data_IF_167175005482
#
_entry.id   IF_167175005482
#
_cell.length_a   1.000
_cell.length_b   1.000
_cell.length_c   1.000
_cell.angle_alpha   90.00
_cell.angle_beta   90.00
_cell.angle_gamma   90.00
#
_symmetry.space_group_name_H-M   'P 1'
#
loop_
_entity.id
_entity.type
_entity.pdbx_description
1 polymer ?
#
# COMPACT_ATOMS: atom_id res chain seq x y z
N UNK A 1 28.04 10.06 -1.27
CA UNK A 1 28.65 11.57 -1.76
C UNK A 1 27.37 12.41 -1.65
N UNK A 2 27.54 13.68 -1.50
CA UNK A 2 26.38 14.40 -1.22
C UNK A 2 26.08 14.56 -2.50
N UNK A 3 24.35 14.62 -3.21
CA UNK A 3 23.91 14.78 -4.19
C UNK A 3 23.98 16.28 -3.42
N UNK A 4 24.28 16.70 -4.35
CA UNK A 4 24.18 18.63 -3.18
C UNK A 4 22.77 19.03 -3.38
N UNK A 5 22.07 18.75 -2.16
CA UNK A 5 20.72 19.60 -2.22
C UNK A 5 20.47 20.84 -2.27
N UNK A 6 20.38 20.97 -3.59
CA UNK A 6 20.29 22.66 -3.24
C UNK A 6 18.98 23.92 -2.80
N UNK A 7 17.87 22.93 -3.34
CA UNK A 7 16.46 23.72 -2.82
C UNK A 7 16.59 22.44 -1.40
N UNK A 8 16.04 22.67 0.11
CA UNK A 8 16.03 22.31 0.89
C UNK A 8 14.12 21.72 1.34
N UNK A 9 13.27 22.03 0.93
CA UNK A 9 12.49 21.78 0.86
C UNK A 9 11.21 21.40 -0.53
N UNK A 10 10.56 19.85 -0.22
CA UNK A 10 9.69 20.00 -1.28
C UNK A 10 8.33 20.51 -0.57
N UNK A 11 7.67 21.55 -1.90
CA UNK A 11 6.78 21.99 -1.05
C UNK A 11 5.49 21.70 -2.48
N UNK A 12 4.27 20.84 -2.06
CA UNK A 12 3.33 20.70 -2.85
C UNK A 12 2.00 21.79 -2.27
N UNK A 13 1.40 21.54 -3.31
CA UNK A 13 0.14 21.85 -2.73
C UNK A 13 -1.23 21.89 -4.19
N UNK A 14 -2.75 22.04 -3.66
CA UNK A 14 -3.59 21.98 -5.16
C UNK A 14 -3.91 23.73 -4.83
N UNK A 15 -4.21 24.71 -5.80
CA UNK A 15 -4.93 25.86 -5.75
C UNK A 15 -6.29 25.41 -6.36
N UNK A 16 -7.36 25.85 -5.18
CA UNK A 16 -8.46 25.83 -5.81
C UNK A 16 -9.04 27.36 -6.18
N UNK A 17 -9.23 27.19 -8.08
CA UNK A 17 -8.90 28.44 -8.34
C UNK A 17 -9.84 29.19 -8.52
N UNK A 18 -10.31 30.58 -8.17
CA UNK A 18 -10.75 31.65 -8.13
C UNK A 18 -10.85 32.94 -8.94
N UNK A 19 -10.24 32.49 -9.72
CA UNK A 19 -10.08 33.94 -10.73
C UNK A 19 -9.76 33.59 -11.95
N UNK A 20 -9.59 34.26 -12.72
CA UNK A 20 -9.40 33.54 -14.40
C UNK A 20 -7.53 33.33 -14.51
N UNK A 21 -7.45 31.76 -14.40
CA UNK A 21 -6.97 30.86 -14.65
C UNK A 21 -6.80 30.15 -16.05
N UNK A 22 -5.98 30.87 -16.96
CA UNK A 22 -5.70 30.54 -18.68
C UNK A 22 -4.13 29.85 -18.69
N UNK A 23 -3.96 29.60 -19.93
CA UNK A 23 -2.84 29.01 -20.45
C UNK A 23 -1.21 29.78 -19.74
N UNK A 24 -1.41 31.62 -20.37
CA UNK A 24 -0.69 32.20 -20.13
C UNK A 24 -0.48 32.06 -18.99
N UNK A 25 -1.63 32.78 -17.99
CA UNK A 25 -1.41 32.44 -16.22
C UNK A 25 -0.73 31.37 -15.51
N UNK A 26 -0.85 30.26 -16.17
CA UNK A 26 -0.30 29.17 -16.20
C UNK A 26 2.00 29.25 -16.20
N UNK A 27 2.13 29.57 -17.61
CA UNK A 27 3.21 30.23 -18.13
C UNK A 27 3.99 30.64 -16.93
N UNK A 28 2.81 32.33 -16.94
CA UNK A 28 3.91 32.78 -16.23
C UNK A 28 3.94 32.61 -14.80
N UNK A 29 3.37 31.69 -14.17
CA UNK A 29 3.53 30.99 -12.64
C UNK A 29 4.14 30.54 -13.04
N UNK A 30 4.69 29.26 -13.96
CA UNK A 30 5.51 28.55 -13.92
C UNK A 30 6.93 28.98 -13.77
N UNK A 31 6.89 30.27 -14.47
CA UNK A 31 8.07 31.07 -14.60
C UNK A 31 8.44 31.69 -12.98
N UNK A 32 7.26 32.16 -12.63
CA UNK A 32 7.80 32.47 -11.41
C UNK A 32 8.54 31.36 -10.59
N UNK A 33 7.66 30.21 -10.46
CA UNK A 33 8.22 29.15 -9.62
C UNK A 33 9.77 28.85 -9.85
N UNK A 34 10.05 29.09 -11.07
CA UNK A 34 11.36 28.87 -12.06
C UNK A 34 12.45 29.44 -11.51
N UNK A 35 12.15 30.76 -10.69
CA UNK A 35 13.16 31.44 -10.24
C UNK A 35 13.43 31.40 -8.40
N UNK A 36 12.81 30.38 -7.79
CA UNK A 36 12.82 30.57 -6.52
C UNK A 36 13.11 28.90 -5.95
N UNK A 37 12.80 28.21 -7.49
CA UNK A 37 13.40 26.66 -6.99
C UNK A 37 13.42 25.89 -8.19
N UNK A 38 13.89 24.58 -8.37
CA UNK A 38 13.43 24.03 -9.13
C UNK A 38 12.70 22.35 -9.30
N UNK A 39 12.75 21.30 -10.00
CA UNK A 39 11.77 20.13 -10.10
C UNK A 39 10.46 20.88 -9.73
N UNK A 40 9.87 21.39 -10.88
CA UNK A 40 8.50 22.40 -11.18
C UNK A 40 7.58 21.39 -11.83
N UNK A 41 6.69 20.89 -11.25
CA UNK A 41 4.99 20.37 -11.56
C UNK A 41 4.31 21.30 -11.34
N UNK A 42 3.62 21.82 -12.56
CA UNK A 42 2.32 22.49 -12.37
C UNK A 42 1.57 21.94 -13.47
N UNK A 43 0.14 21.36 -13.09
CA UNK A 43 -0.41 20.97 -13.93
C UNK A 43 -2.09 21.14 -13.39
N UNK A 44 -2.28 21.79 -14.50
CA UNK A 44 -4.19 22.20 -14.23
C UNK A 44 -4.90 21.58 -15.16
N UNK A 45 -6.05 21.53 -14.08
CA UNK A 45 -7.26 20.31 -14.59
C UNK A 45 -9.01 21.87 -14.11
N UNK A 46 -9.21 21.58 -15.17
CA UNK A 46 -10.64 22.35 -14.79
C UNK A 46 -10.51 23.86 -13.76
N UNK A 47 -11.41 23.58 -12.32
CA UNK A 47 -11.09 24.34 -10.88
C UNK A 47 -9.98 24.51 -10.63
N UNK A 48 -9.11 23.38 -10.86
CA UNK A 48 -7.78 22.98 -9.62
C UNK A 48 -6.53 22.92 -10.72
N UNK A 49 -5.78 23.52 -9.58
CA UNK A 49 -4.05 24.03 -10.25
C UNK A 49 -3.22 22.87 -9.51
N UNK A 50 -2.72 21.60 -9.72
CA UNK A 50 -1.74 20.88 -8.57
C UNK A 50 -0.41 21.60 -9.04
N UNK A 51 0.78 21.55 -7.86
CA UNK A 51 1.82 22.59 -7.92
C UNK A 51 2.59 21.64 -7.08
N UNK A 52 4.04 21.13 -7.46
CA UNK A 52 5.22 20.69 -6.99
C UNK A 52 6.13 21.58 -7.44
N UNK A 53 7.16 22.21 -6.20
CA UNK A 53 8.38 22.45 -6.16
C UNK A 53 9.23 22.55 -5.13
N UNK A 54 10.29 22.07 -5.82
CA UNK A 54 11.55 22.33 -4.38
C UNK A 54 12.11 23.59 -4.28
N UNK A 55 11.85 24.31 -3.59
CA UNK A 55 12.43 25.79 -2.95
C UNK A 55 13.77 25.35 -1.46
N UNK A 56 13.99 26.67 -1.40
CA UNK A 56 14.30 27.10 -0.26
C UNK A 56 13.50 27.87 0.85
N UNK A 57 12.26 28.62 0.25
CA UNK A 57 11.58 29.49 0.76
C UNK A 57 10.39 28.60 0.32
N UNK A 58 9.42 27.78 1.15
CA UNK A 58 7.83 27.76 0.72
C UNK A 58 7.13 28.76 0.78
N UNK A 59 7.20 29.64 1.34
CA UNK A 59 6.28 30.99 1.66
C UNK A 59 6.37 31.62 0.21
N UNK A 60 7.63 31.40 -0.73
CA UNK A 60 7.08 32.57 -1.79
C UNK A 60 6.33 31.65 -2.50
N UNK A 61 6.64 30.33 -2.71
CA UNK A 61 5.46 29.75 -3.86
C UNK A 61 4.25 29.97 -2.66
N UNK A 62 3.91 29.76 -2.16
CA UNK A 62 2.35 29.95 -1.37
C UNK A 62 2.03 31.30 -1.35
N UNK A 63 2.34 32.07 -1.25
CA UNK A 63 2.17 33.55 -1.29
C UNK A 63 1.96 34.15 -2.64
N UNK A 64 2.57 33.84 -3.95
CA UNK A 64 2.67 33.50 -5.48
C UNK A 64 1.07 32.68 -5.84
N UNK A 65 0.64 31.47 -5.06
CA UNK A 65 -0.35 30.63 -5.23
C UNK A 65 -2.04 31.31 -4.74
N UNK A 66 -1.49 31.99 -3.59
CA UNK A 66 -2.86 32.86 -2.91
C UNK A 66 -3.35 34.02 -3.88
N UNK A 67 -2.69 34.25 -5.13
CA UNK A 67 -3.14 35.36 -6.03
C UNK A 67 -4.21 34.62 -6.84
N UNK A 68 -4.22 33.26 -6.69
CA UNK A 68 -4.67 32.58 -8.31
C UNK A 68 -6.09 31.87 -7.12
N UNK A 69 -6.00 31.69 -6.50
CA UNK A 69 -7.36 31.10 -5.52
C UNK A 69 -6.65 30.11 -4.00
N UNK A 70 -7.73 29.88 -3.00
CA UNK A 70 -7.50 29.47 -2.29
C UNK A 70 -6.51 27.61 -2.14
N UNK A 71 -5.82 27.50 -1.39
CA UNK A 71 -4.78 26.35 -1.17
C UNK A 71 -5.40 25.04 -0.42
N UNK A 72 -5.52 23.89 -0.59
CA UNK A 72 -5.97 22.60 0.07
C UNK A 72 -4.42 21.80 -0.20
N UNK A 73 -4.36 20.77 0.57
CA UNK A 73 -3.64 19.58 0.28
C UNK A 73 -2.32 20.09 0.84
N UNK A 74 -1.79 20.99 1.33
CA UNK A 74 -0.71 21.44 1.38
C UNK A 74 0.47 20.61 2.49
N UNK A 75 1.65 20.38 1.60
CA UNK A 75 2.56 19.64 2.46
C UNK A 75 3.81 20.36 1.76
N UNK A 76 4.94 20.19 3.31
CA UNK A 76 5.90 21.16 2.82
C UNK A 76 6.84 19.98 4.15
N UNK A 77 8.21 19.37 3.05
CA UNK A 77 9.26 18.47 3.26
C UNK A 77 10.29 19.07 3.44
N UNK A 78 10.99 19.21 4.39
CA UNK A 78 12.42 19.40 4.61
C UNK A 78 13.38 17.88 4.03
N UNK A 79 13.67 18.18 2.63
CA UNK A 79 14.40 16.90 2.29
C UNK A 79 15.75 16.92 2.89
N UNK A 80 16.35 17.40 3.09
CA UNK A 80 17.34 17.21 4.59
C UNK A 80 17.08 16.54 5.34
N UNK A 81 16.09 16.88 6.35
CA UNK A 81 15.43 16.02 7.37
C UNK A 81 15.23 14.96 7.06
N UNK A 82 14.68 14.86 6.34
CA UNK A 82 13.65 13.20 5.59
C UNK A 82 15.50 12.86 5.19
N UNK A 83 16.48 13.21 4.99
CA UNK A 83 17.56 12.44 4.18
C UNK A 83 18.38 12.54 5.69
N UNK A 84 18.61 13.17 6.63
CA UNK A 84 19.39 13.30 7.67
C UNK A 84 18.51 12.36 8.57
N UNK A 85 17.19 12.22 8.92
CA UNK A 85 16.72 11.03 9.29
C UNK A 85 16.57 9.49 8.60
N UNK A 86 16.89 9.40 7.30
CA UNK A 86 17.18 8.17 6.83
C UNK A 86 18.54 7.79 7.41
N UNK A 87 19.44 8.63 7.10
CA UNK A 87 20.83 8.33 7.45
C UNK A 87 21.06 8.34 8.81
N UNK A 88 20.41 8.88 9.70
CA UNK A 88 20.18 8.64 11.45
C UNK A 88 19.56 7.32 11.50
N UNK A 89 18.18 7.08 10.81
CA UNK A 89 18.09 5.37 10.96
C UNK A 89 18.59 3.94 10.42
N UNK A 90 19.12 4.63 9.40
CA UNK A 90 20.56 3.67 8.96
C UNK A 90 21.72 3.59 9.71
N UNK A 91 22.39 4.73 10.55
CA UNK A 91 23.16 4.88 11.47
C UNK A 91 22.75 4.25 12.66
N UNK A 92 21.48 4.45 13.16
CA UNK A 92 21.30 3.74 14.48
C UNK A 92 21.04 2.20 13.98
N UNK A 93 20.07 1.75 12.67
CA UNK A 93 20.47 0.16 12.34
C UNK A 93 22.25 0.02 12.15
N UNK A 94 22.81 0.65 11.52
CA UNK A 94 24.28 0.64 11.54
C UNK A 94 24.74 0.04 12.76
N UNK A 95 24.30 1.59 13.70
CA UNK A 95 24.78 0.42 15.12
C UNK A 95 24.54 -0.25 16.28
N UNK A 96 23.20 -0.75 15.54
CA UNK A 96 22.70 -2.01 16.57
C UNK A 96 23.39 -2.66 15.45
N UNK A 97 23.56 -3.17 14.62
CA UNK A 97 23.95 -3.90 13.70
C UNK A 97 25.52 -4.32 13.87
N UNK A 98 26.05 -3.15 14.21
CA UNK A 98 27.52 -2.71 14.42
C UNK A 98 28.16 -3.49 16.22
N UNK A 99 26.77 -3.41 16.72
CA UNK A 99 27.14 -3.58 18.78
C UNK A 99 26.50 -5.54 18.40
N UNK A 100 25.79 -6.10 17.64
CA UNK A 100 25.22 -7.96 16.79
C UNK A 100 25.90 -8.36 16.10
N UNK A 101 26.94 -7.79 15.08
CA UNK A 101 27.82 -8.33 14.24
C UNK A 101 29.24 -8.28 14.36
N UNK A 102 29.83 -8.94 14.90
CA UNK A 102 30.85 -9.59 14.78
C UNK A 102 30.97 -10.15 13.41
N UNK A 103 31.72 -9.65 12.46
CA UNK A 103 31.23 -10.45 10.87
C UNK A 103 31.45 -11.95 11.04
N UNK A 104 29.90 -12.12 11.00
CA UNK A 104 29.51 -13.47 10.73
C UNK A 104 29.58 -13.60 8.69
N UNK A 105 30.41 -14.32 8.34
CA UNK A 105 30.46 -14.25 6.84
C UNK A 105 28.67 -14.20 6.43
N UNK A 106 28.63 -13.62 5.58
CA UNK A 106 27.09 -13.45 4.86
C UNK A 106 27.25 -15.20 4.61
N UNK A 107 26.36 -15.97 5.88
CA UNK A 107 25.74 -16.99 5.18
C UNK A 107 25.17 -17.00 3.89
N UNK A 108 26.37 -17.35 3.00
CA UNK A 108 25.10 -17.86 1.20
C UNK A 108 24.22 -18.66 1.81
N UNK A 109 22.91 -17.89 2.06
CA UNK A 109 21.70 -18.80 2.09
C UNK A 109 21.59 -19.83 0.60
N UNK A 110 21.66 -20.64 0.56
CA UNK A 110 21.67 -22.04 -0.96
C UNK A 110 20.80 -21.22 -1.57
N UNK A 111 21.16 -20.77 -2.65
CA UNK A 111 20.38 -20.59 -3.53
C UNK A 111 19.10 -21.29 -3.87
N UNK A 112 17.98 -20.55 -4.00
CA UNK A 112 16.53 -21.39 -4.18
C UNK A 112 16.40 -21.44 -5.43
N UNK A 113 15.19 -22.12 -5.95
CA UNK A 113 14.84 -22.47 -7.01
C UNK A 113 13.47 -20.99 -7.03
N UNK A 114 13.07 -20.96 -6.45
CA UNK A 114 11.81 -20.48 -6.13
C UNK A 114 11.73 -19.37 -4.96
N UNK A 115 11.83 -18.05 -5.02
CA UNK A 115 11.89 -17.04 -3.77
C UNK A 115 10.45 -15.99 -4.08
N UNK A 116 10.21 -15.27 -2.63
CA UNK A 116 9.01 -14.67 -2.63
C UNK A 116 9.37 -13.08 -2.16
N UNK A 117 8.94 -12.49 -2.82
CA UNK A 117 8.59 -10.97 -2.31
C UNK A 117 7.27 -10.75 -1.79
N UNK A 118 6.95 -9.89 -1.07
CA UNK A 118 5.44 -9.24 -1.03
C UNK A 118 5.33 -7.91 -0.12
N UNK A 119 4.13 -7.44 -0.70
CA UNK A 119 3.95 -5.93 0.27
C UNK A 119 3.08 -6.26 0.70
N UNK A 120 3.38 -5.79 2.21
CA UNK A 120 2.50 -6.13 3.63
C UNK A 120 2.41 -5.38 3.96
N UNK A 121 1.10 -4.84 4.92
CA UNK A 121 0.93 -3.81 6.04
C UNK A 121 0.85 -4.28 7.26
N UNK A 122 1.18 -3.82 8.17
CA UNK A 122 1.27 -4.21 9.98
C UNK A 122 2.16 -5.75 10.16
N UNK A 123 2.36 -5.99 11.02
CA UNK A 123 3.36 -6.70 11.86
C UNK A 123 2.29 -8.26 11.82
N UNK A 124 1.32 -8.51 12.24
CA UNK A 124 0.90 -9.38 12.04
C UNK A 124 0.83 -10.35 10.51
N UNK A 125 0.36 -9.70 9.55
CA UNK A 125 0.22 -10.01 8.19
C UNK A 125 1.66 -10.33 7.69
N UNK A 126 2.79 -9.48 8.02
CA UNK A 126 4.34 -9.94 7.99
C UNK A 126 4.78 -11.39 8.27
N UNK A 127 4.20 -11.51 9.42
CA UNK A 127 4.42 -12.61 10.34
C UNK A 127 3.39 -14.20 9.50
N UNK A 128 2.25 -13.86 8.87
CA UNK A 128 1.73 -14.58 8.14
C UNK A 128 3.00 -14.91 6.78
N UNK A 129 2.86 -13.89 6.26
CA UNK A 129 4.15 -13.92 4.64
C UNK A 129 5.25 -14.68 4.79
N UNK A 130 5.45 -14.29 6.48
CA UNK A 130 6.82 -15.06 6.95
C UNK A 130 6.74 -16.43 6.64
N UNK A 131 5.73 -16.90 7.45
CA UNK A 131 5.48 -18.07 8.10
C UNK A 131 4.80 -18.94 6.44
N UNK A 132 4.16 -18.58 5.50
CA UNK A 132 4.29 -18.90 4.62
C UNK A 132 5.67 -18.77 3.43
N UNK A 133 6.38 -18.49 4.27
CA UNK A 133 7.94 -19.00 3.26
C UNK A 133 8.17 -17.70 2.34
N UNK A 134 7.71 -16.36 2.07
CA UNK A 134 8.40 -15.27 1.64
C UNK A 134 9.64 -14.62 2.12
N UNK A 135 9.94 -14.55 1.28
CA UNK A 135 11.70 -14.23 1.58
C UNK A 135 12.11 -12.75 1.98
N UNK A 136 11.32 -11.97 1.30
CA UNK A 136 11.43 -10.10 1.37
C UNK A 136 9.92 -9.76 1.77
N UNK A 137 9.69 -9.08 2.83
CA UNK A 137 9.10 -8.44 2.91
C UNK A 137 8.93 -6.61 2.53
N UNK A 138 7.85 -6.27 1.39
CA UNK A 138 8.06 -4.65 1.80
C UNK A 138 7.28 -3.96 2.52
N UNK A 139 7.55 -3.06 3.05
CA UNK A 139 6.06 -2.15 3.90
C UNK A 139 5.61 -1.50 3.30
N UNK A 140 4.23 -1.73 2.70
CA UNK A 140 3.60 -0.35 2.21
C UNK A 140 2.47 -0.88 2.44
N UNK A 141 1.29 -0.39 1.71
CA UNK A 141 -0.20 -0.42 1.92
C UNK A 141 -0.82 0.61 0.90
N UNK A 142 -2.56 0.51 1.39
CA UNK A 142 -3.30 1.28 0.33
C UNK A 142 -2.64 3.51 -0.02
N UNK A 143 -2.05 3.38 0.82
CA UNK A 143 -1.63 4.76 1.13
C UNK A 143 0.21 4.93 1.11
N UNK A 144 0.74 3.68 1.44
CA UNK A 144 2.33 3.79 1.07
C UNK A 144 2.50 2.46 0.19
N UNK A 145 2.88 3.34 -1.48
CA UNK A 145 2.75 2.31 -2.45
C UNK A 145 4.53 2.57 -2.65
N UNK A 146 4.78 1.49 -2.56
CA UNK A 146 6.51 1.15 -2.95
C UNK A 146 7.08 1.36 -4.34
N UNK A 147 8.08 1.94 -4.44
CA UNK A 147 8.59 2.07 -6.05
C UNK A 147 9.31 1.15 -6.49
N UNK A 148 9.45 1.46 -7.95
CA UNK A 148 10.32 0.71 -8.49
C UNK A 148 11.60 0.49 -7.89
N UNK A 149 12.29 1.08 -7.29
CA UNK A 149 13.47 0.88 -6.80
C UNK A 149 13.45 -0.07 -5.52
N UNK A 150 12.35 0.49 -4.61
CA UNK A 150 12.46 -0.62 -3.38
C UNK A 150 12.11 -2.10 -3.94
N UNK A 151 11.30 -2.22 -5.15
CA UNK A 151 11.37 -3.64 -5.94
C UNK A 151 12.46 -4.07 -6.32
N UNK A 152 13.47 -3.19 -6.70
CA UNK A 152 14.94 -3.75 -7.29
C UNK A 152 15.42 -4.24 -6.00
N UNK A 153 15.58 -3.36 -4.71
CA UNK A 153 16.36 -3.59 -4.00
C UNK A 153 15.79 -4.83 -3.35
N UNK A 154 14.41 -5.13 -2.67
CA UNK A 154 13.78 -6.28 -2.52
C UNK A 154 14.65 -7.57 -3.34
N UNK A 155 14.28 -7.47 -4.63
CA UNK A 155 14.87 -8.74 -5.64
C UNK A 155 16.46 -8.90 -5.42
N UNK A 156 17.06 -7.86 -4.84
CA UNK A 156 18.60 -8.18 -4.93
C UNK A 156 18.84 -9.08 -3.02
N UNK A 157 18.00 -8.76 -2.79
CA UNK A 157 18.19 -9.59 -1.45
C UNK A 157 17.53 -11.22 -1.82
N UNK A 158 16.88 -11.38 -2.62
CA UNK A 158 15.92 -12.52 -2.38
C UNK A 158 17.11 -13.55 -3.38
N UNK A 159 18.22 -14.46 -2.76
CA UNK A 159 18.57 -15.44 -3.53
C UNK A 159 18.26 -16.30 -3.83
N UNK A 160 17.44 -16.51 -4.95
CA UNK A 160 16.62 -16.96 -5.59
C UNK A 160 16.89 -17.51 -7.48
N UNK A 161 16.76 -18.22 -8.34
CA UNK A 161 16.81 -18.63 -9.64
C UNK A 161 15.64 -17.57 -10.36
N UNK A 162 14.27 -17.70 -9.52
CA UNK A 162 13.04 -17.41 -9.92
C UNK A 162 12.60 -16.69 -8.86
N UNK A 163 11.80 -15.22 -8.47
CA UNK A 163 11.08 -14.60 -7.88
C UNK A 163 10.04 -13.96 -7.94
N UNK A 164 8.88 -14.43 -7.22
CA UNK A 164 7.61 -14.07 -7.57
C UNK A 164 7.40 -13.21 -6.16
N UNK A 165 6.47 -11.84 -7.16
CA UNK A 165 6.04 -10.80 -6.77
C UNK A 165 5.28 -10.52 -6.56
N UNK A 166 4.28 -10.45 -5.03
CA UNK A 166 3.07 -10.08 -4.79
C UNK A 166 2.79 -8.69 -4.42
N UNK A 167 1.82 -8.02 -5.26
CA UNK A 167 2.31 -6.57 -4.84
C UNK A 167 1.29 -5.96 -3.92
N UNK A 168 0.23 -6.95 -3.79
CA UNK A 168 -1.24 -6.67 -2.55
C UNK A 168 -1.43 -5.60 -2.72
N UNK A 169 -1.72 -4.70 -3.88
CA UNK A 169 -1.98 -3.36 -4.18
C UNK A 169 -2.08 -3.20 -5.79
N UNK A 170 -3.20 -3.09 -6.28
CA UNK A 170 -3.44 -2.83 -7.60
C UNK A 170 -2.25 -1.06 -8.14
N UNK A 171 -1.46 -0.42 -7.47
CA UNK A 171 -1.05 0.84 -7.68
C UNK A 171 0.32 0.40 -7.50
N UNK A 172 1.00 -0.75 -7.16
CA UNK A 172 2.12 -0.83 -6.85
C UNK A 172 2.60 -1.99 -8.05
N UNK A 173 1.42 -3.22 -8.73
CA UNK A 173 1.55 -3.67 -9.93
C UNK A 173 2.37 -3.03 -11.38
N UNK A 174 2.14 -1.71 -11.55
CA UNK A 174 3.54 -1.50 -12.63
C UNK A 174 4.91 -0.79 -11.73
N UNK A 175 4.61 -0.43 -10.56
CA UNK A 175 6.20 -1.00 -10.61
C UNK A 175 6.89 -2.88 -10.25
N UNK A 176 6.18 -2.91 -9.79
CA UNK A 176 6.53 -4.37 -9.69
C UNK A 176 6.94 -4.86 -11.21
N UNK A 177 5.97 -4.76 -12.49
CA UNK A 177 6.04 -4.94 -13.52
C UNK A 177 7.88 -4.27 -14.38
N UNK A 178 7.77 -3.11 -14.25
CA UNK A 178 8.90 -2.45 -14.30
C UNK A 178 10.61 -2.80 -13.66
N UNK A 179 10.44 -3.43 -12.27
CA UNK A 179 11.35 -3.94 -11.35
C UNK A 179 11.64 -5.15 -12.53
N UNK A 180 10.53 -5.52 -13.07
CA UNK A 180 10.92 -7.00 -13.80
C UNK A 180 11.16 -6.75 -15.14
N UNK A 181 11.23 -5.88 -15.61
CA UNK A 181 11.97 -5.53 -17.06
C UNK A 181 12.67 -4.78 -16.93
N UNK A 182 13.74 -4.23 -16.19
CA UNK A 182 14.76 -3.99 -15.27
C UNK A 182 15.65 -4.78 -14.91
N UNK A 183 15.66 -6.41 -14.46
CA UNK A 183 15.91 -7.31 -13.90
C UNK A 183 16.79 -8.38 -15.00
N UNK A 184 17.23 -8.89 -14.96
CA UNK A 184 18.52 -9.39 -16.15
C UNK A 184 19.20 -11.06 -15.85
N UNK A 185 19.53 -10.79 -14.65
CA UNK A 185 19.75 -12.52 -14.30
C UNK A 185 19.43 -12.98 -13.41
N UNK A 186 17.62 -12.59 -13.24
CA UNK A 186 16.72 -13.18 -12.44
C UNK A 186 15.75 -13.88 -12.90
N UNK A 187 15.09 -14.41 -13.31
CA UNK A 187 13.38 -14.54 -13.64
C UNK A 187 12.14 -14.02 -12.20
N UNK A 188 11.84 -13.01 -13.25
CA UNK A 188 10.75 -11.81 -11.98
C UNK A 188 9.60 -12.47 -13.15
N UNK A 189 8.89 -13.04 -11.46
CA UNK A 189 7.28 -13.12 -12.00
C UNK A 189 6.53 -11.86 -11.20
N UNK A 190 5.42 -11.43 -11.51
CA UNK A 190 4.18 -10.58 -11.08
C UNK A 190 3.70 -11.47 -11.11
N UNK A 191 3.10 -11.90 -9.84
CA UNK A 191 1.22 -12.12 -9.64
C UNK A 191 0.87 -11.36 -9.53
N UNK A 192 -0.19 -10.73 -10.27
CA UNK A 192 -1.02 -9.42 -9.98
C UNK A 192 -2.23 -9.24 -8.78
N UNK A 193 -1.56 -9.55 -7.73
CA UNK A 193 -2.52 -9.37 -6.36
C UNK A 193 -2.92 -7.77 -6.17
N UNK A 194 -3.99 -7.77 -5.66
CA UNK A 194 -4.46 -6.41 -5.16
C UNK A 194 -4.60 -6.09 -3.77
N UNK A 195 -4.62 -7.28 -3.52
CA UNK A 195 -5.34 -6.98 -1.69
C UNK A 195 -4.45 -7.94 -0.76
N UNK A 196 -4.08 -8.08 0.16
CA UNK A 196 -3.32 -9.09 0.66
C UNK A 196 -3.84 -10.23 1.10
N UNK A 197 -5.41 -10.43 1.09
CA UNK A 197 -5.69 -11.60 1.24
C UNK A 197 -5.64 -12.69 -0.01
N UNK A 198 -5.40 -11.93 -0.98
CA UNK A 198 -5.22 -12.18 -2.60
C UNK A 198 -3.65 -13.31 -2.39
N UNK A 199 -2.62 -12.00 -2.20
CA UNK A 199 -1.09 -12.70 -1.83
C UNK A 199 -1.58 -13.82 -1.13
N UNK A 200 -1.35 -13.94 0.30
CA UNK A 200 -1.74 -15.29 0.81
C UNK A 200 -2.60 -16.36 -0.45
N UNK A 201 -3.81 -16.62 -0.45
CA UNK A 201 -3.99 -17.01 -1.24
C UNK A 201 -3.21 -17.94 -2.36
N UNK A 202 -2.56 -16.70 -3.14
CA UNK A 202 -1.53 -16.93 -3.92
C UNK A 202 -0.29 -17.94 -3.57
N UNK A 203 0.48 -17.36 -2.78
CA UNK A 203 1.68 -17.92 -2.12
C UNK A 203 0.89 -19.63 -1.65
N UNK A 204 -0.17 -19.34 -0.95
CA UNK A 204 -0.74 -21.08 -0.19
C UNK A 204 -0.62 -21.72 -1.60
N UNK A 205 -1.16 -21.28 -3.14
CA UNK A 205 -1.45 -22.46 -4.06
C UNK A 205 -0.24 -22.33 -4.98
N UNK A 206 1.26 -22.23 -4.10
CA UNK A 206 2.58 -22.60 -4.97
C UNK A 206 2.57 -23.86 -4.75
N UNK A 207 3.53 -24.56 -5.96
CA UNK A 207 3.58 -25.88 -5.78
C UNK A 207 5.14 -26.23 -6.03
N UNK A 208 5.82 -26.86 -5.20
CA UNK A 208 7.30 -26.63 -5.89
C UNK A 208 7.67 -27.60 -6.86
N UNK A 209 7.44 -28.62 -7.27
CA UNK A 209 7.64 -29.42 -8.15
C UNK A 209 7.36 -28.75 -9.64
N UNK A 210 6.30 -28.00 -9.58
CA UNK A 210 6.02 -26.88 -10.68
C UNK A 210 6.92 -26.13 -11.52
N UNK A 211 6.97 -25.49 -12.81
CA UNK A 211 7.44 -24.83 -13.53
C UNK A 211 7.20 -23.22 -12.99
N UNK A 212 7.90 -22.51 -13.26
CA UNK A 212 7.43 -20.90 -12.98
C UNK A 212 6.22 -20.44 -13.61
N UNK A 213 5.84 -20.01 -14.63
CA UNK A 213 4.96 -19.92 -15.67
C UNK A 213 3.47 -20.56 -14.96
N UNK A 214 3.94 -22.38 -14.58
CA UNK A 214 2.51 -23.17 -14.36
C UNK A 214 2.15 -22.36 -12.74
N UNK A 215 3.16 -22.13 -12.16
CA UNK A 215 2.80 -21.66 -10.48
C UNK A 215 2.23 -19.94 -11.22
N UNK A 216 2.57 -18.99 -11.73
CA UNK A 216 2.11 -17.90 -12.37
C UNK A 216 0.77 -17.99 -12.71
N UNK A 217 0.35 -19.00 -13.46
CA UNK A 217 -0.78 -19.37 -13.63
C UNK A 217 -1.98 -19.74 -12.79
N UNK A 218 -1.35 -21.06 -11.84
CA UNK A 218 -1.73 -21.03 -10.80
C UNK A 218 -2.23 -20.51 -9.67
N UNK A 219 -1.55 -19.70 -9.14
CA UNK A 219 -1.37 -18.54 -8.45
C UNK A 219 -2.57 -17.48 -8.78
N UNK A 220 -2.47 -16.93 -9.99
CA UNK A 220 -3.00 -16.18 -10.21
C UNK A 220 -4.34 -16.61 -10.24
N UNK A 221 -4.65 -18.05 -10.99
CA UNK A 221 -6.24 -18.57 -10.69
C UNK A 221 -7.33 -18.32 -9.52
N UNK A 222 -5.98 -19.02 -8.51
CA UNK A 222 -7.01 -19.39 -7.02
C UNK A 222 -7.10 -17.92 -6.36
N UNK A 223 -6.12 -16.81 -6.54
CA UNK A 223 -6.24 -15.60 -6.07
C UNK A 223 -7.57 -14.70 -6.79
N UNK A 224 -7.65 -14.91 -7.95
CA UNK A 224 -8.71 -14.36 -8.47
C UNK A 224 -10.03 -14.85 -7.79
N UNK A 225 -10.03 -15.83 -7.26
CA UNK A 225 -11.83 -16.40 -7.02
C UNK A 225 -11.65 -15.82 -5.67
N UNK A 226 -10.66 -15.34 -4.93
CA UNK A 226 -10.65 -14.63 -3.53
C UNK A 226 -11.82 -13.60 -3.59
N UNK A 227 -13.06 -13.57 -2.89
CA UNK A 227 -13.80 -12.23 -2.50
C UNK A 227 -12.99 -11.35 -1.45
N UNK A 228 -12.63 -10.67 -1.84
CA UNK A 228 -12.07 -9.69 -0.14
C UNK A 228 -12.66 -8.59 -0.19
N UNK A 229 -12.66 -7.81 1.32
CA UNK A 229 -13.46 -6.69 1.76
C UNK A 229 -12.55 -6.00 2.99
N UNK A 230 -12.80 -5.00 2.73
CA UNK A 230 -11.91 -4.08 4.07
C UNK A 230 -12.62 -3.52 4.94
N UNK A 231 -13.01 -3.07 6.41
CA UNK A 231 -13.48 -2.55 7.37
C UNK A 231 -12.33 -1.51 7.49
N UNK A 232 -13.49 0.05 7.36
CA UNK A 232 -12.71 1.10 8.02
C UNK A 232 -14.42 2.06 8.41
N UNK A 233 -13.44 3.49 8.74
CA UNK A 233 -14.27 4.60 8.69
C UNK A 233 -13.96 5.85 7.95
N UNK A 234 -15.52 6.59 7.66
CA UNK A 234 -15.69 7.79 7.38
C UNK A 234 -14.99 8.77 7.28
N UNK A 235 -13.80 9.69 6.69
CA UNK A 235 -13.14 11.15 7.33
C UNK A 235 -13.34 11.96 7.28
N UNK A 236 -14.68 11.63 5.74
CA UNK A 236 -15.83 13.01 5.61
C UNK A 236 -17.80 12.68 5.33
N UNK A 237 -18.42 13.34 5.38
CA UNK A 237 -19.14 13.33 4.68
C UNK A 237 -19.50 13.29 2.78
N UNK A 238 -19.88 11.87 2.57
CA UNK A 238 -20.30 11.87 1.07
C UNK A 238 -21.58 10.76 1.02
N UNK A 239 -21.53 10.73 -0.36
CA UNK A 239 -22.76 10.26 -1.11
C UNK A 239 -22.23 9.34 -2.26
N UNK A 240 -22.11 7.92 -2.12
CA UNK A 240 -21.77 6.55 -2.99
C UNK A 240 -22.63 6.17 -3.28
N UNK A 241 -22.93 5.37 -4.71
CA UNK A 241 -23.80 4.61 -5.21
C UNK A 241 -25.51 5.12 -4.32
N UNK A 242 -25.67 6.22 -4.04
CA UNK A 242 -27.09 6.70 -3.29
C UNK A 242 -27.04 6.20 -1.73
N UNK A 243 -25.99 5.88 -1.18
CA UNK A 243 -25.83 5.82 -0.22
C UNK A 243 -25.13 6.84 0.56
N UNK A 244 -25.76 7.79 1.66
CA UNK A 244 -25.27 8.74 2.43
C UNK A 244 -25.04 7.91 3.48
N UNK A 245 -23.35 8.44 3.55
CA UNK A 245 -22.05 8.21 4.51
C UNK A 245 -21.59 9.49 4.99
N UNK A 246 -21.72 9.28 6.33
CA UNK A 246 -21.49 10.52 7.40
C UNK A 246 -20.39 10.26 8.02
N UNK A 247 -19.19 11.37 8.08
CA UNK A 247 -18.23 11.29 8.77
C UNK A 247 -18.28 9.94 10.27
N UNK A 248 -17.34 9.61 10.30
CA UNK A 248 -17.50 8.58 11.68
C UNK A 248 -18.26 6.98 11.05
N UNK A 249 -18.92 7.32 9.99
CA UNK A 249 -19.66 6.16 9.92
C UNK A 249 -18.32 4.71 9.75
N UNK A 250 -19.03 3.37 9.55
CA UNK A 250 -18.45 2.44 9.76
C UNK A 250 -18.76 2.08 8.08
N UNK A 251 -17.42 1.70 6.92
CA UNK A 251 -17.89 1.65 5.96
C UNK A 251 -16.96 -0.07 5.82
N UNK A 252 -17.69 -0.88 5.29
CA UNK A 252 -17.44 -2.27 4.23
C UNK A 252 -17.58 -1.89 2.89
N UNK A 253 -16.09 -2.35 2.77
CA UNK A 253 -15.73 -2.10 0.74
C UNK A 253 -15.63 -3.71 0.30
N UNK A 254 -16.15 -3.71 -0.74
CA UNK A 254 -15.44 -4.63 -1.30
C UNK A 254 -14.81 -4.19 -2.88
N UNK A 255 -13.40 -4.45 -3.42
CA UNK A 255 -12.97 -4.10 -4.50
C UNK A 255 -12.85 -2.77 -4.68
N UNK A 256 -14.33 -2.51 -5.45
CA UNK A 256 -14.35 -0.86 -6.12
C UNK A 256 -15.59 -0.02 -5.25
N UNK A 257 -16.39 -0.67 -4.56
CA UNK A 257 -17.59 -0.38 -3.96
C UNK A 257 -17.76 -0.21 -2.38
N UNK A 258 -18.87 0.83 -1.94
CA UNK A 258 -18.96 0.66 -0.65
C UNK A 258 -20.60 -0.53 -0.49
N UNK A 259 -20.06 -1.84 -0.20
CA UNK A 259 -21.22 -3.28 0.26
C UNK A 259 -21.88 -2.66 1.35
N UNK A 260 -21.21 -2.10 2.65
CA UNK A 260 -22.25 -2.14 3.85
C UNK A 260 -21.75 -0.48 4.67
N UNK A 261 -22.65 -0.06 5.39
CA UNK A 261 -22.32 0.89 5.91
C UNK A 261 -23.34 1.41 7.29
N UNK A 262 -22.73 1.45 8.32
CA UNK A 262 -23.02 1.48 9.60
C UNK A 262 -22.50 2.35 10.90
N UNK A 263 -22.82 1.86 11.79
CA UNK A 263 -22.29 3.06 12.64
C UNK A 263 -21.33 2.16 14.29
N UNK A 264 -21.59 0.85 13.78
CA UNK A 264 -20.63 -0.30 14.21
C UNK A 264 -19.47 -1.06 14.04
N UNK A 265 -18.65 -1.46 14.13
CA UNK A 265 -17.86 -2.18 13.23
C UNK A 265 -18.26 -3.85 13.27
N UNK A 266 -18.56 -3.93 14.36
CA UNK A 266 -19.51 -5.53 14.36
C UNK A 266 -20.48 -5.50 13.33
N UNK A 267 -21.34 -5.05 13.56
CA UNK A 267 -22.44 -5.33 12.53
C UNK A 267 -22.40 -4.81 11.12
N UNK A 268 -21.40 -4.03 10.79
CA UNK A 268 -20.84 -3.66 9.53
C UNK A 268 -19.98 -4.55 8.80
N UNK A 269 -19.30 -5.26 9.73
CA UNK A 269 -18.30 -6.40 9.11
C UNK A 269 -19.32 -7.87 8.94
N UNK A 270 -19.72 -7.99 9.73
CA UNK A 270 -21.14 -8.84 9.28
C UNK A 270 -22.13 -8.68 7.96
N UNK A 271 -22.49 -7.56 7.73
CA UNK A 271 -22.79 -7.02 6.68
C UNK A 271 -22.04 -7.14 5.33
N UNK A 272 -20.68 -7.06 5.64
CA UNK A 272 -19.85 -7.21 4.47
C UNK A 272 -19.89 -8.31 4.18
N UNK A 273 -19.09 -9.40 5.39
CA UNK A 273 -19.18 -11.22 4.76
C UNK A 273 -20.77 -11.16 4.21
N UNK A 274 -21.95 -10.90 4.94
CA UNK A 274 -23.10 -11.37 4.17
C UNK A 274 -23.50 -11.22 2.77
N UNK A 275 -22.81 -9.82 2.36
CA UNK A 275 -22.54 -9.29 0.79
C UNK A 275 -21.45 -10.09 -0.17
N UNK A 276 -21.08 -11.06 0.34
CA UNK A 276 -19.51 -11.46 0.07
C UNK A 276 -19.53 -13.37 -0.47
N UNK A 277 -20.52 -13.66 0.66
CA UNK A 277 -20.88 -15.15 0.81
C UNK A 277 -22.08 -15.79 -0.40
N UNK A 278 -21.38 -16.53 -1.01
CA UNK A 278 -22.26 -17.33 -2.07
C UNK A 278 -22.29 -18.68 -1.76
N UNK A 279 -23.35 -19.49 -2.78
CA UNK A 279 -23.47 -20.70 -2.44
C UNK A 279 -22.40 -21.48 -3.29
N UNK A 280 -20.86 -20.78 -3.32
CA UNK A 280 -19.52 -21.36 -3.83
C UNK A 280 -18.76 -21.32 -2.65
N UNK A 281 -19.06 -20.49 -1.49
CA UNK A 281 -17.74 -20.28 -0.87
C UNK A 281 -17.90 -21.14 0.61
N UNK A 282 -16.55 -21.82 0.55
CA UNK A 282 -16.16 -22.55 1.44
C UNK A 282 -15.33 -22.42 2.76
N UNK A 283 -14.49 -20.75 2.31
CA UNK A 283 -13.58 -19.95 3.74
C UNK A 283 -14.04 -18.76 3.81
N UNK A 284 -13.96 -18.50 5.45
CA UNK A 284 -13.65 -17.20 5.74
C UNK A 284 -12.74 -16.87 6.50
N UNK A 285 -11.97 -15.74 5.90
CA UNK A 285 -10.93 -15.49 6.78
C UNK A 285 -10.74 -13.98 7.19
N UNK A 286 -10.73 -13.91 8.26
CA UNK A 286 -10.80 -12.27 9.08
C UNK A 286 -9.71 -12.14 9.55
N UNK A 287 -8.67 -10.77 8.95
CA UNK A 287 -7.44 -10.30 9.52
C UNK A 287 -7.40 -8.92 10.21
N UNK A 288 -7.76 -8.87 11.04
CA UNK A 288 -7.97 -8.13 12.65
C UNK A 288 -6.69 -6.66 12.74
N UNK A 289 -7.15 -5.75 12.74
CA UNK A 289 -6.19 -4.40 12.54
C UNK A 289 -5.62 -4.04 13.85
N UNK A 290 -4.73 -3.24 13.95
CA UNK A 290 -4.41 -2.63 15.54
C UNK A 290 -5.07 -2.39 16.61
N UNK A 291 -6.56 -1.81 15.99
CA UNK A 291 -7.54 -1.28 16.94
C UNK A 291 -8.42 -2.01 17.61
N UNK A 292 -8.33 -3.28 17.01
CA UNK A 292 -9.24 -4.39 17.49
C UNK A 292 -8.26 -5.13 18.31
N UNK A 293 -8.75 -6.06 19.48
CA UNK A 293 -8.84 -7.27 20.60
C UNK A 293 -8.66 -7.82 19.71
N UNK A 294 -8.13 -9.26 20.22
CA UNK A 294 -8.42 -10.57 20.02
C UNK A 294 -9.80 -11.16 20.49
N UNK A 295 -10.19 -10.58 21.54
CA UNK A 295 -11.71 -10.88 21.71
C UNK A 295 -13.13 -10.06 21.30
N UNK A 296 -12.45 -9.44 20.39
CA UNK A 296 -13.89 -8.57 19.92
C UNK A 296 -13.68 -9.27 18.30
N UNK A 297 -12.19 -10.06 17.85
CA UNK A 297 -12.21 -10.46 16.74
C UNK A 297 -12.80 -11.60 17.08
N UNK A 298 -12.47 -12.46 17.83
CA UNK A 298 -13.20 -13.96 18.11
C UNK A 298 -14.52 -13.72 18.11
N UNK A 299 -15.36 -12.66 19.15
CA UNK A 299 -16.61 -12.43 19.10
C UNK A 299 -17.47 -12.75 17.46
N UNK A 300 -16.50 -12.03 16.95
CA UNK A 300 -17.10 -11.87 15.01
C UNK A 300 -17.02 -12.96 14.78
N UNK A 301 -15.62 -13.78 14.91
CA UNK A 301 -15.84 -15.59 14.18
C UNK A 301 -16.76 -16.48 14.61
N UNK A 302 -17.14 -16.10 16.23
CA UNK A 302 -18.17 -17.13 16.58
C UNK A 302 -19.70 -16.76 15.82
N UNK A 303 -19.80 -15.34 16.08
CA UNK A 303 -21.30 -15.42 15.32
C UNK A 303 -21.04 -15.64 14.00
N UNK A 304 -20.09 -15.16 13.00
CA UNK A 304 -20.34 -16.06 11.23
C UNK A 304 -20.06 -17.26 11.54
N UNK A 305 -19.31 -18.08 12.25
CA UNK A 305 -19.19 -19.53 12.43
C UNK A 305 -20.85 -20.15 12.72
N UNK A 306 -21.56 -19.21 13.56
CA UNK A 306 -22.80 -19.44 14.21
C UNK A 306 -23.73 -19.50 12.54
N UNK A 307 -23.64 -18.06 11.97
CA UNK A 307 -24.74 -17.99 10.95
C UNK A 307 -24.00 -18.83 9.59
N UNK A 308 -22.58 -19.14 9.43
CA UNK A 308 -22.79 -19.82 8.37
C UNK A 308 -22.24 -21.50 8.72
N UNK A 309 -22.81 -22.51 9.23
CA UNK A 309 -22.44 -23.50 9.77
C UNK A 309 -21.67 -24.53 8.96
N UNK A 310 -21.71 -24.53 7.25
CA UNK A 310 -21.05 -25.36 6.71
C UNK A 310 -19.97 -24.78 6.01
N UNK A 311 -19.67 -23.75 6.71
CA UNK A 311 -18.03 -22.39 6.13
C UNK A 311 -17.43 -22.51 6.97
N UNK A 312 -15.77 -22.81 6.98
CA UNK A 312 -14.48 -22.68 7.84
C UNK A 312 -14.42 -21.26 8.02
N UNK A 313 -14.71 -20.98 9.37
CA UNK A 313 -14.21 -19.24 9.86
C UNK A 313 -12.94 -18.97 10.31
N UNK A 314 -12.09 -18.33 9.93
CA UNK A 314 -10.38 -18.33 10.69
C UNK A 314 -10.41 -16.73 11.31
N UNK A 315 -9.84 -16.53 12.32
CA UNK A 315 -9.62 -14.82 12.64
C UNK A 315 -8.00 -14.86 12.79
N UNK A 316 -7.24 -14.20 12.16
CA UNK A 316 -5.99 -14.04 12.32
C UNK A 316 -5.91 -12.48 12.89
N UNK A 317 -4.21 -12.26 13.31
CA UNK A 317 -4.11 -10.83 13.75
C UNK A 317 -3.10 -10.04 12.68
N UNK A 318 -3.80 -9.47 11.94
CA UNK A 318 -3.42 -8.53 10.63
C UNK A 318 -2.15 -7.21 11.36
N UNK A 319 -2.74 -6.49 12.33
CA UNK A 319 -2.16 -5.57 12.48
C UNK A 319 -1.93 -4.31 12.07
N UNK A 320 -2.43 -4.21 10.99
CA UNK A 320 -3.29 -2.95 10.19
C UNK A 320 -3.26 -2.04 10.59
N UNK A 321 -3.25 -0.74 9.90
CA UNK A 321 -3.51 0.67 11.52
C UNK A 321 -4.77 1.12 11.16
N UNK A 322 -5.20 1.40 9.73
CA UNK A 322 -6.26 2.31 9.12
C UNK A 322 -7.74 1.28 9.39
N UNK A 323 -7.39 -0.22 8.72
CA UNK A 323 -8.20 -1.52 8.64
C UNK A 323 -8.58 -1.86 9.59
N UNK A 324 -10.03 -2.13 10.71
CA UNK A 324 -10.16 -2.92 11.13
C UNK A 324 -10.20 -3.85 11.09
N UNK A 325 -10.68 -4.38 9.92
CA UNK A 325 -10.78 -5.82 9.34
C UNK A 325 -10.05 -5.68 7.76
N UNK A 326 -9.55 -6.54 7.55
CA UNK A 326 -8.97 -7.60 6.11
C UNK A 326 -9.90 -8.56 6.00
N UNK A 327 -10.97 -9.07 5.12
CA UNK A 327 -11.24 -10.30 5.05
C UNK A 327 -11.58 -11.09 3.17
N UNK A 328 -11.50 -12.03 3.52
CA UNK A 328 -11.10 -13.20 1.92
C UNK A 328 -12.89 -14.25 2.61
N UNK A 329 -13.90 -14.19 1.28
CA UNK A 329 -14.06 -15.64 0.99
C UNK A 329 -13.87 -15.97 0.07
N UNK A 330 -13.63 -17.25 0.09
CA UNK A 330 -13.03 -18.01 -0.73
C UNK A 330 -13.67 -19.33 -0.80
#
# INVERSE_FOLDING_TARGET
ALEDIKFGYCTEFIIMVEQEYNLGTEIDFKKYLETIGDSIVVVSDEDIVKVHVHTNDPGLAIQKALTYGSLTNMKIDNMREEHNEMVIKDAEKAAMEASAHKEKPVEQKPRKKAGFIAVSMGQGLGEIFTGLGVDYLIEGGQTMNPSTEDMLNAISEVNADTIFILPNNKNIILAAEQAKQLTKDKNIIVVPSKNVPQGITAVINFVYDKGPEENAERMTGEMNRVKSGQVTYAIRDTCIDGKEIKQGNIMGLGDKTILSVGDDVKGTTTSLVKSLVDDESELISLYYGEEITEEEANEIGDELTSLYPDLDVEVHYGGQPIYYYLLSVE
#
